data_IF_629976698979
#
_entry.id   IF_629976698979
#
_cell.length_a   1.000
_cell.length_b   1.000
_cell.length_c   1.000
_cell.angle_alpha   90.00
_cell.angle_beta   90.00
_cell.angle_gamma   90.00
#
_symmetry.space_group_name_H-M   'P 1'
#
loop_
_entity.id
_entity.type
_entity.pdbx_description
1 polymer ?
#
# COMPACT_ATOMS: atom_id res chain seq x y z
N UNK A 1 -68.26 15.79 -46.54
CA UNK A 1 -67.88 15.87 -45.56
C UNK A 1 -67.29 16.64 -44.18
N UNK A 2 -67.91 17.04 -43.56
CA UNK A 2 -68.46 18.47 -42.99
C UNK A 2 -67.05 18.92 -41.61
N UNK A 3 -66.13 19.42 -41.86
CA UNK A 3 -65.23 19.81 -40.92
C UNK A 3 -66.08 21.14 -39.45
N UNK A 4 -67.44 21.26 -40.21
CA UNK A 4 -68.14 21.85 -38.88
C UNK A 4 -68.44 21.14 -37.90
N UNK A 5 -68.89 20.04 -37.50
CA UNK A 5 -69.10 18.95 -36.92
C UNK A 5 -68.07 18.26 -35.70
N UNK A 6 -66.76 18.82 -35.91
CA UNK A 6 -66.04 18.29 -34.87
C UNK A 6 -65.50 19.40 -33.96
N UNK A 7 -65.97 20.61 -34.05
CA UNK A 7 -65.20 21.88 -33.11
C UNK A 7 -66.97 22.36 -32.46
N UNK A 8 -67.58 21.44 -31.92
CA UNK A 8 -68.57 21.59 -31.37
C UNK A 8 -68.31 20.59 -29.81
N UNK A 9 -67.75 19.24 -29.93
CA UNK A 9 -67.73 18.70 -29.33
C UNK A 9 -66.33 18.88 -27.88
N UNK A 10 -65.68 19.55 -28.55
CA UNK A 10 -64.44 20.16 -27.72
C UNK A 10 -64.70 21.06 -26.47
N UNK A 11 -65.74 21.83 -26.93
CA UNK A 11 -66.21 23.59 -26.04
C UNK A 11 -67.20 23.16 -24.82
N UNK A 12 -67.37 21.77 -24.68
CA UNK A 12 -68.65 21.59 -23.84
C UNK A 12 -68.03 20.35 -22.46
N UNK A 13 -66.45 20.23 -22.55
CA UNK A 13 -66.19 19.28 -21.61
C UNK A 13 -65.19 20.15 -20.92
N UNK A 14 -64.66 21.20 -20.68
CA UNK A 14 -64.10 22.35 -20.21
C UNK A 14 -64.50 22.63 -18.67
N UNK A 15 -66.18 22.38 -18.38
CA UNK A 15 -66.57 23.36 -16.96
C UNK A 15 -66.54 22.44 -15.67
N UNK A 16 -66.25 21.45 -15.90
CA UNK A 16 -66.58 20.39 -14.36
C UNK A 16 -65.64 19.42 -13.95
N UNK A 17 -64.09 20.15 -13.74
CA UNK A 17 -63.33 20.29 -12.91
C UNK A 17 -62.00 21.23 -12.75
N UNK A 18 -62.81 21.89 -11.95
CA UNK A 18 -62.27 23.06 -11.06
C UNK A 18 -62.74 23.28 -9.83
N UNK A 19 -62.33 21.89 -9.06
CA UNK A 19 -62.75 22.04 -7.35
C UNK A 19 -61.88 21.07 -6.59
N UNK A 20 -61.16 20.16 -7.30
CA UNK A 20 -60.50 19.17 -6.37
C UNK A 20 -59.18 18.99 -6.82
N UNK A 21 -58.00 19.96 -6.72
CA UNK A 21 -56.92 20.39 -7.14
C UNK A 21 -56.00 21.28 -6.85
N UNK A 22 -56.54 20.86 -4.88
CA UNK A 22 -55.92 21.96 -4.10
C UNK A 22 -55.31 21.71 -2.53
N UNK A 23 -55.29 20.06 -2.60
CA UNK A 23 -55.16 19.93 -0.85
C UNK A 23 -54.06 18.39 -1.27
N UNK A 24 -53.26 18.30 -2.81
CA UNK A 24 -52.10 17.51 -2.43
C UNK A 24 -51.06 17.98 -3.01
N UNK A 25 -50.28 18.91 -2.58
CA UNK A 25 -48.85 19.37 -2.71
C UNK A 25 -48.11 19.71 -1.40
N UNK A 26 -48.43 19.41 -0.24
CA UNK A 26 -47.06 19.38 0.92
C UNK A 26 -47.17 18.50 1.67
N UNK A 27 -46.44 17.13 1.01
CA UNK A 27 -45.74 15.97 1.78
C UNK A 27 -44.98 15.02 1.08
N UNK A 28 -43.88 16.39 0.42
CA UNK A 28 -43.13 15.86 -0.66
C UNK A 28 -41.73 16.70 -0.68
N UNK A 29 -41.16 16.94 0.25
CA UNK A 29 -40.01 17.73 0.56
C UNK A 29 -39.26 17.24 2.06
N UNK A 30 -39.37 15.81 2.46
CA UNK A 30 -38.14 15.32 3.47
C UNK A 30 -37.73 13.89 2.89
N UNK A 31 -37.06 14.31 1.70
CA UNK A 31 -36.00 12.83 1.35
C UNK A 31 -34.99 13.03 0.79
N UNK A 32 -34.20 14.57 1.48
CA UNK A 32 -32.91 15.27 0.80
C UNK A 32 -31.83 15.33 2.33
N UNK A 33 -32.13 14.85 3.29
CA UNK A 33 -31.35 15.14 4.20
C UNK A 33 -30.54 13.76 4.91
N UNK A 34 -30.92 12.71 4.08
CA UNK A 34 -30.08 11.29 4.67
C UNK A 34 -28.80 10.63 4.26
N UNK A 35 -27.94 11.99 3.50
CA UNK A 35 -26.63 11.57 2.90
C UNK A 35 -25.70 12.69 3.50
N UNK A 36 -25.54 13.37 4.56
CA UNK A 36 -24.69 13.77 5.10
C UNK A 36 -24.59 13.88 6.64
N UNK A 37 -25.09 12.67 7.24
CA UNK A 37 -24.50 11.85 8.33
C UNK A 37 -23.47 10.90 8.66
N UNK A 38 -22.66 10.97 7.69
CA UNK A 38 -21.67 10.32 7.72
C UNK A 38 -20.50 10.27 8.86
N UNK A 39 -19.82 11.25 8.26
CA UNK A 39 -19.03 12.15 9.44
C UNK A 39 -19.11 12.44 10.73
N UNK A 40 -20.06 12.78 11.18
CA UNK A 40 -20.26 13.59 12.13
C UNK A 40 -20.73 12.85 13.18
N UNK A 41 -21.21 11.42 13.05
CA UNK A 41 -21.96 10.17 13.77
C UNK A 41 -20.46 8.98 13.87
N UNK A 42 -19.07 9.70 13.74
CA UNK A 42 -18.27 8.25 14.09
C UNK A 42 -17.31 9.31 15.39
N UNK A 43 -17.68 8.62 16.35
CA UNK A 43 -16.56 8.84 17.54
C UNK A 43 -15.17 8.91 17.14
N UNK A 44 -14.27 9.38 17.54
CA UNK A 44 -12.91 9.12 18.12
C UNK A 44 -12.08 7.88 18.32
N UNK A 45 -12.79 7.16 18.85
CA UNK A 45 -12.74 6.36 19.05
C UNK A 45 -13.08 4.80 18.34
N UNK A 46 -14.10 4.65 17.33
CA UNK A 46 -14.72 4.73 16.14
C UNK A 46 -13.64 4.76 15.38
N UNK A 47 -13.47 5.87 14.59
CA UNK A 47 -12.22 6.32 13.65
C UNK A 47 -10.76 5.80 14.14
N UNK A 48 -10.24 5.47 15.41
CA UNK A 48 -9.19 5.35 15.73
C UNK A 48 -8.79 3.68 15.29
N UNK A 49 -10.10 2.86 15.98
CA UNK A 49 -10.41 1.36 15.46
C UNK A 49 -10.60 1.08 14.63
N UNK A 50 -11.56 1.72 13.38
CA UNK A 50 -11.13 1.64 12.09
C UNK A 50 -9.74 2.20 11.43
N UNK A 51 -9.07 2.40 11.74
CA UNK A 51 -7.30 2.95 11.22
C UNK A 51 -6.77 2.01 11.75
N UNK A 52 -6.66 1.35 13.19
CA UNK A 52 -5.85 -0.09 13.83
C UNK A 52 -6.42 -1.35 12.89
N UNK A 53 -7.43 -1.31 12.56
CA UNK A 53 -7.89 -2.51 11.71
C UNK A 53 -7.20 -2.57 10.11
N UNK A 54 -7.54 -1.24 9.85
CA UNK A 54 -6.86 -0.80 8.23
C UNK A 54 -5.35 -1.05 8.45
N UNK A 55 -4.46 -0.63 9.59
CA UNK A 55 -3.14 -0.55 9.27
C UNK A 55 -2.56 -2.08 9.66
N UNK A 56 -3.58 -2.87 10.41
CA UNK A 56 -2.99 -4.73 10.74
C UNK A 56 -3.15 -5.20 9.68
N UNK A 57 -4.26 -5.22 8.98
CA UNK A 57 -4.71 -5.84 7.26
C UNK A 57 -3.83 -5.18 6.75
N UNK A 58 -3.00 -4.16 6.23
CA UNK A 58 -2.44 -3.51 5.41
C UNK A 58 -0.80 -4.50 5.84
N UNK A 59 -0.34 -3.99 6.92
CA UNK A 59 0.71 -5.29 7.38
C UNK A 59 0.79 -5.93 6.93
N UNK A 60 -0.07 -6.99 7.73
CA UNK A 60 -0.12 -8.44 7.33
C UNK A 60 0.24 -8.69 6.54
N UNK A 61 -0.81 -8.02 5.07
CA UNK A 61 -1.17 -7.95 3.59
C UNK A 61 0.72 -8.01 3.16
N UNK A 62 1.31 -7.28 3.33
CA UNK A 62 2.31 -6.79 2.83
C UNK A 62 3.32 -7.88 3.49
N UNK A 63 3.23 -8.25 4.84
CA UNK A 63 4.62 -9.55 5.18
C UNK A 63 4.13 -10.21 4.70
N UNK A 64 3.09 -11.01 3.95
CA UNK A 64 2.51 -12.10 3.92
C UNK A 64 3.05 -12.19 2.31
N UNK A 65 2.92 -11.12 1.73
CA UNK A 65 2.99 -11.34 0.31
C UNK A 65 4.48 -11.44 0.02
N UNK A 66 5.44 -10.48 0.70
CA UNK A 66 6.24 -10.31 0.67
C UNK A 66 7.95 -11.28 0.69
N UNK A 67 7.25 -11.51 2.20
CA UNK A 67 7.94 -13.25 2.93
C UNK A 67 7.75 -14.27 2.62
N UNK A 68 7.57 -14.71 1.41
CA UNK A 68 7.23 -16.04 0.43
C UNK A 68 8.38 -16.11 -0.45
N UNK A 69 8.78 -17.03 -0.94
CA UNK A 69 9.44 -17.39 -1.98
C UNK A 69 8.99 -16.50 -3.32
N UNK A 70 9.96 -15.68 -3.87
CA UNK A 70 9.51 -14.75 -5.11
C UNK A 70 8.95 -13.64 -4.77
N UNK A 71 8.75 -13.25 -3.38
CA UNK A 71 7.82 -12.04 -2.81
C UNK A 71 8.87 -10.62 -3.08
N UNK A 72 9.90 -11.02 -3.61
CA UNK A 72 11.14 -9.97 -3.93
C UNK A 72 11.81 -10.22 -4.95
N UNK A 73 11.68 -11.64 -5.60
CA UNK A 73 12.18 -11.63 -6.46
C UNK A 73 11.80 -11.70 -8.01
N UNK A 74 10.47 -12.19 -7.86
CA UNK A 74 9.42 -11.93 -8.51
C UNK A 74 8.41 -10.78 -8.61
N UNK A 75 8.93 -10.06 -8.00
CA UNK A 75 7.87 -9.10 -7.60
C UNK A 75 8.68 -8.01 -8.55
N UNK A 76 8.61 -7.26 -9.74
CA UNK A 76 9.32 -5.55 -10.17
C UNK A 76 9.44 -4.81 -9.23
N UNK A 77 8.12 -4.63 -8.07
CA UNK A 77 8.34 -3.34 -7.48
C UNK A 77 9.12 -3.56 -6.43
N UNK A 78 9.23 -4.74 -6.02
CA UNK A 78 10.88 -4.26 -4.85
C UNK A 78 11.69 -5.31 -5.00
N UNK A 79 11.92 -5.47 -5.92
CA UNK A 79 12.75 -6.15 -6.17
C UNK A 79 14.08 -5.62 -6.26
N UNK A 80 15.32 -6.15 -5.05
CA UNK A 80 16.41 -5.23 -4.96
C UNK A 80 17.50 -6.18 -6.23
N UNK A 81 18.10 -4.50 -6.95
CA UNK A 81 19.01 -4.97 -7.82
C UNK A 81 19.99 -4.84 -7.04
N UNK A 82 21.31 -5.16 -7.63
CA UNK A 82 22.75 -5.10 -7.67
C UNK A 82 22.76 -3.56 -7.39
N UNK A 83 23.70 -3.92 -6.57
CA UNK A 83 24.13 -1.93 -5.56
C UNK A 83 24.53 -1.03 -6.62
N UNK A 84 24.83 0.01 -7.43
CA UNK A 84 25.20 0.59 -8.40
C UNK A 84 26.41 0.22 -9.34
N UNK A 85 27.34 0.50 -8.02
CA UNK A 85 28.68 -0.42 -8.50
C UNK A 85 28.89 -1.45 -9.10
N UNK A 86 28.43 -2.45 -8.67
CA UNK A 86 28.09 -3.90 -8.70
C UNK A 86 27.16 -4.01 -10.41
N UNK A 87 26.31 -3.04 -10.38
CA UNK A 87 25.54 -3.53 -11.65
C UNK A 87 26.46 -3.12 -13.16
N UNK A 88 26.79 -2.20 -12.83
CA UNK A 88 27.70 -1.30 -14.20
C UNK A 88 28.90 -2.68 -14.39
N UNK A 89 29.36 -3.48 -13.19
CA UNK A 89 30.43 -4.61 -13.81
C UNK A 89 29.68 -5.86 -14.22
N UNK A 90 28.41 -5.86 -13.28
CA UNK A 90 27.36 -6.61 -13.77
C UNK A 90 27.01 -6.56 -15.83
N UNK A 91 26.73 -5.76 -15.94
CA UNK A 91 26.78 -5.61 -17.31
C UNK A 91 27.51 -5.67 -18.46
N UNK A 92 28.58 -4.92 -18.14
CA UNK A 92 30.06 -5.66 -18.45
C UNK A 92 30.72 -7.33 -19.20
N UNK A 93 30.34 -7.87 -17.50
CA UNK A 93 30.26 -9.43 -17.08
C UNK A 93 29.31 -9.91 -18.18
N UNK A 94 27.82 -9.68 -18.15
CA UNK A 94 27.21 -10.30 -19.34
C UNK A 94 27.14 -9.91 -20.82
N UNK A 95 27.53 -9.30 -21.26
CA UNK A 95 27.98 -8.94 -22.50
C UNK A 95 29.05 -9.82 -22.71
N UNK A 96 30.09 -10.29 -21.94
CA UNK A 96 31.06 -11.15 -22.53
C UNK A 96 30.68 -12.73 -21.93
N UNK A 97 29.22 -12.88 -21.69
CA UNK A 97 28.57 -14.08 -21.15
C UNK A 97 29.13 -14.79 -19.91
N UNK A 98 29.61 -13.73 -19.17
CA UNK A 98 30.19 -14.07 -17.30
C UNK A 98 29.42 -13.19 -16.57
N UNK A 99 28.24 -13.50 -16.83
CA UNK A 99 27.14 -12.72 -16.04
C UNK A 99 26.40 -13.30 -14.78
N UNK A 100 26.63 -15.02 -14.47
CA UNK A 100 25.89 -15.75 -13.69
C UNK A 100 26.08 -15.67 -12.39
N UNK A 101 27.69 -14.73 -11.70
CA UNK A 101 27.71 -14.66 -10.55
C UNK A 101 27.11 -13.62 -9.79
N UNK A 102 26.35 -12.16 -11.11
CA UNK A 102 25.76 -11.36 -10.86
C UNK A 102 24.33 -12.03 -10.21
N UNK A 103 24.16 -12.59 -11.34
CA UNK A 103 22.63 -13.37 -11.17
C UNK A 103 22.62 -13.97 -9.78
N UNK A 104 23.29 -14.60 -9.72
CA UNK A 104 23.78 -15.55 -8.43
C UNK A 104 23.45 -14.34 -7.07
N UNK A 105 24.21 -13.54 -7.08
CA UNK A 105 24.23 -13.06 -6.10
C UNK A 105 22.88 -12.00 -6.07
N UNK A 106 22.31 -11.18 -7.04
CA UNK A 106 21.01 -10.39 -6.82
C UNK A 106 19.91 -11.90 -6.49
N UNK A 107 20.02 -13.36 -6.98
CA UNK A 107 18.96 -13.79 -6.27
C UNK A 107 19.24 -14.05 -4.70
N UNK A 108 20.39 -14.13 -4.04
CA UNK A 108 20.71 -14.13 -2.87
C UNK A 108 20.18 -13.41 -1.88
N UNK A 109 20.11 -11.82 -2.38
CA UNK A 109 20.14 -10.33 -1.66
C UNK A 109 18.48 -10.57 -1.66
N UNK A 110 17.73 -11.25 -2.95
CA UNK A 110 16.19 -11.08 -2.51
C UNK A 110 15.67 -11.94 -1.86
N UNK A 111 16.26 -13.16 -1.74
CA UNK A 111 16.01 -14.40 -0.91
C UNK A 111 16.15 -14.20 0.35
N UNK A 112 17.50 -13.21 0.84
CA UNK A 112 16.96 -12.81 2.59
C UNK A 112 16.53 -11.71 2.75
N UNK A 113 16.15 -11.27 1.94
CA UNK A 113 14.83 -9.98 1.80
C UNK A 113 13.64 -10.76 2.45
N UNK A 114 13.48 -11.39 1.88
CA UNK A 114 12.16 -12.66 2.19
C UNK A 114 12.53 -13.41 3.01
N UNK A 115 13.15 -13.70 3.72
CA UNK A 115 13.85 -14.22 4.93
C UNK A 115 13.37 -13.51 6.30
N UNK A 116 13.52 -12.23 5.92
CA UNK A 116 13.52 -11.10 7.12
C UNK A 116 12.01 -10.53 7.46
N UNK A 117 11.77 -10.20 6.34
CA UNK A 117 10.24 -9.72 5.86
C UNK A 117 9.34 -10.32 7.47
N UNK A 118 9.29 -11.20 7.16
CA UNK A 118 8.29 -12.22 8.58
C UNK A 118 8.61 -11.36 9.90
N UNK A 119 9.51 -11.21 10.32
CA UNK A 119 10.26 -10.73 11.52
C UNK A 119 9.51 -9.15 11.37
N UNK A 120 9.34 -8.93 10.43
CA UNK A 120 9.05 -7.24 10.83
C UNK A 120 6.79 -7.40 11.54
N UNK A 121 6.22 -8.51 11.82
CA UNK A 121 5.40 -8.84 11.83
C UNK A 121 4.56 -8.09 12.76
N UNK A 122 5.55 -8.59 14.48
CA UNK A 122 5.51 -7.98 15.77
C UNK A 122 5.70 -6.79 15.62
N UNK A 123 6.53 -5.99 15.18
CA UNK A 123 7.06 -4.86 15.32
C UNK A 123 5.74 -3.59 15.02
N UNK A 124 5.27 -4.42 13.42
CA UNK A 124 4.48 -3.62 12.95
C UNK A 124 3.19 -3.60 14.14
N UNK A 125 2.55 -4.74 14.21
CA UNK A 125 1.63 -5.15 15.06
C UNK A 125 2.03 -3.99 15.86
N UNK A 126 2.71 -4.17 17.07
CA UNK A 126 3.49 -3.41 18.32
C UNK A 126 2.98 -1.80 18.16
N UNK A 127 3.82 -1.40 17.11
CA UNK A 127 3.38 -0.10 16.57
C UNK A 127 1.63 0.31 16.45
N UNK A 128 0.58 -0.40 15.82
CA UNK A 128 -0.59 -0.24 15.34
C UNK A 128 -0.88 0.11 16.98
N UNK A 129 -0.36 -1.27 17.88
CA UNK A 129 -1.49 -1.57 19.34
C UNK A 129 -0.79 0.11 20.54
N UNK A 130 0.25 0.57 20.44
CA UNK A 130 0.70 1.53 20.75
C UNK A 130 0.56 2.97 20.21
N UNK A 131 -0.38 3.07 18.93
CA UNK A 131 -0.64 4.58 18.58
C UNK A 131 -1.91 4.71 19.09
N UNK A 132 -0.95 5.97 19.13
CA UNK A 132 -2.00 7.35 19.73
C UNK A 132 -3.57 7.60 19.43
N UNK A 133 -4.29 8.67 19.50
CA UNK A 133 -5.20 9.35 19.08
C UNK A 133 -4.87 10.00 18.25
N UNK A 134 -3.92 11.05 18.36
CA UNK A 134 -3.18 11.69 17.38
C UNK A 134 -2.38 11.31 16.39
N UNK A 135 -2.07 9.85 16.64
CA UNK A 135 -1.60 9.53 15.48
C UNK A 135 -2.57 8.78 14.75
N UNK A 136 -3.71 8.01 14.99
CA UNK A 136 -4.66 7.91 14.07
C UNK A 136 -5.36 9.25 13.64
N UNK A 137 -5.84 10.49 14.43
CA UNK A 137 -6.17 11.59 13.57
C UNK A 137 -5.17 12.10 12.66
N UNK A 138 -3.94 12.31 12.58
CA UNK A 138 -2.89 12.12 11.78
C UNK A 138 -2.65 11.77 10.59
N UNK A 139 -3.36 10.14 10.75
CA UNK A 139 -3.16 9.42 9.44
C UNK A 139 -4.70 9.69 8.89
N UNK A 140 -5.85 9.46 9.59
CA UNK A 140 -6.91 10.16 8.67
C UNK A 140 -7.20 11.79 7.70
N UNK A 141 -6.42 12.82 8.61
CA UNK A 141 -6.46 14.17 7.60
C UNK A 141 -4.76 14.06 6.89
N UNK A 142 -4.20 12.91 6.93
CA UNK A 142 -3.04 12.64 6.18
C UNK A 142 -2.91 13.02 4.42
N UNK A 143 -2.17 12.85 3.83
CA UNK A 143 -2.11 12.38 1.97
C UNK A 143 -2.29 10.48 2.34
N UNK A 144 -2.15 10.44 1.06
CA UNK A 144 -1.90 8.97 0.29
C UNK A 144 -0.96 8.44 1.34
N UNK A 145 0.25 8.72 1.83
CA UNK A 145 1.07 8.12 2.59
C UNK A 145 1.05 7.84 4.26
N UNK A 146 -0.06 8.89 4.27
CA UNK A 146 -0.09 8.85 5.72
C UNK A 146 0.16 7.78 7.01
N UNK A 147 -0.16 6.49 6.62
CA UNK A 147 -0.35 5.21 7.18
C UNK A 147 1.45 4.80 6.98
N UNK A 148 1.81 4.62 5.50
CA UNK A 148 3.98 4.07 5.66
C UNK A 148 4.57 5.28 5.66
N UNK A 149 3.98 6.57 6.52
CA UNK A 149 5.24 7.07 7.02
C UNK A 149 5.00 7.24 8.67
N UNK A 150 3.87 7.22 9.04
CA UNK A 150 3.31 6.01 10.83
C UNK A 150 4.22 5.26 10.43
N UNK A 151 4.16 3.85 10.37
CA UNK A 151 4.86 2.41 10.27
C UNK A 151 6.51 3.21 9.85
N UNK A 152 6.95 3.78 9.08
CA UNK A 152 8.53 4.18 8.74
C UNK A 152 8.78 5.09 9.79
N UNK A 153 8.26 6.07 10.37
CA UNK A 153 8.63 6.82 11.64
C UNK A 153 8.31 5.73 13.11
N UNK A 154 8.22 5.34 12.92
CA UNK A 154 7.82 4.10 14.65
C UNK A 154 8.37 3.13 14.51
N UNK A 155 9.06 2.30 13.33
CA UNK A 155 9.45 1.04 12.48
C UNK A 155 11.04 0.92 12.32
N UNK A 156 11.24 1.61 11.44
CA UNK A 156 12.72 1.71 10.25
C UNK A 156 13.75 1.45 11.69
N UNK A 157 13.82 2.28 12.50
CA UNK A 157 15.22 1.97 13.16
C UNK A 157 15.12 0.25 14.02
N UNK A 158 13.92 0.32 14.90
CA UNK A 158 14.14 -0.72 15.22
C UNK A 158 13.68 -2.06 14.40
N UNK A 159 13.43 -1.58 13.30
CA UNK A 159 13.20 -3.01 12.39
C UNK A 159 14.44 -3.04 11.58
N UNK A 160 15.59 -2.32 10.95
CA UNK A 160 16.94 -2.30 10.94
C UNK A 160 18.20 -3.06 11.40
N UNK A 161 17.74 -2.70 13.02
CA UNK A 161 18.35 -3.27 14.37
C UNK A 161 18.25 -5.29 14.14
N UNK A 162 17.19 -5.27 13.36
CA UNK A 162 16.43 -6.82 13.81
C UNK A 162 16.44 -7.29 12.62
N UNK A 163 16.87 -6.61 11.07
CA UNK A 163 16.93 -7.35 10.13
C UNK A 163 17.78 -7.55 9.87
N UNK A 164 19.19 -6.82 10.28
CA UNK A 164 20.60 -6.93 9.79
C UNK A 164 20.82 -8.09 10.20
N UNK A 165 20.86 -8.95 11.04
CA UNK A 165 21.17 -10.11 11.41
C UNK A 165 20.75 -11.15 11.02
N UNK A 166 19.33 -10.79 10.65
CA UNK A 166 18.92 -11.80 9.79
C UNK A 166 19.08 -11.94 8.33
N UNK A 167 19.15 -11.01 7.88
CA UNK A 167 19.76 -10.65 6.43
C UNK A 167 21.18 -11.16 6.38
N UNK A 168 22.45 -10.92 7.11
CA UNK A 168 23.54 -11.60 7.48
C UNK A 168 23.22 -13.21 7.66
N UNK A 169 22.48 -13.72 8.31
CA UNK A 169 22.42 -15.06 8.46
C UNK A 169 21.92 -16.09 7.30
N UNK A 170 20.92 -14.75 6.23
CA UNK A 170 20.51 -15.16 5.20
C UNK A 170 21.78 -15.46 4.06
N UNK A 171 22.31 -14.17 4.51
CA UNK A 171 23.54 -13.62 3.02
C UNK A 171 24.68 -14.97 3.31
N UNK A 172 25.02 -15.36 4.34
CA UNK A 172 26.07 -16.67 5.07
C UNK A 172 25.90 -18.08 4.37
N UNK A 173 24.46 -17.64 4.39
CA UNK A 173 23.90 -19.30 4.25
C UNK A 173 24.21 -20.09 2.67
N UNK A 174 23.96 -18.79 1.78
CA UNK A 174 23.86 -18.42 -0.02
C UNK A 174 25.95 -18.08 -0.04
N UNK A 175 26.68 -18.04 0.38
CA UNK A 175 27.76 -17.42 0.43
C UNK A 175 27.44 -16.15 -0.35
N UNK A 176 27.14 -15.20 0.20
CA UNK A 176 26.61 -13.93 -0.27
C UNK A 176 28.05 -12.91 -0.34
N UNK A 177 28.98 -12.98 0.69
CA UNK A 177 29.90 -12.76 1.16
C UNK A 177 31.24 -12.93 0.28
N UNK A 178 31.09 -14.20 -0.36
CA UNK A 178 32.28 -14.76 -1.09
C UNK A 178 31.83 -14.38 -2.43
N UNK A 179 30.83 -14.72 -2.66
CA UNK A 179 30.19 -14.56 -3.95
C UNK A 179 30.34 -12.53 -4.32
N UNK A 180 30.15 -11.83 -3.50
CA UNK A 180 30.63 -10.28 -3.24
C UNK A 180 31.73 -10.19 -3.60
N UNK A 181 32.65 -10.50 -2.90
CA UNK A 181 33.97 -10.63 -2.97
C UNK A 181 34.90 -11.16 -4.09
N UNK A 182 34.13 -12.22 -4.57
CA UNK A 182 34.76 -12.63 -5.96
C UNK A 182 34.11 -11.74 -6.92
N UNK A 183 32.89 -11.34 -6.98
CA UNK A 183 32.24 -10.48 -7.82
C UNK A 183 32.99 -8.93 -8.21
N UNK A 184 33.23 -8.50 -7.13
CA UNK A 184 33.98 -7.30 -6.26
C UNK A 184 35.43 -7.29 -6.90
N UNK A 185 35.95 -8.13 -6.46
CA UNK A 185 37.26 -8.51 -7.16
C UNK A 185 37.57 -8.34 -8.19
N UNK A 186 36.79 -8.86 -9.01
CA UNK A 186 36.62 -8.90 -10.66
C UNK A 186 36.78 -7.23 -10.92
N UNK A 187 35.72 -6.18 -10.10
CA UNK A 187 35.47 -5.25 -10.58
C UNK A 187 36.56 -4.10 -10.32
N UNK A 188 37.18 -4.41 -9.46
CA UNK A 188 38.57 -3.97 -8.78
C UNK A 188 39.95 -4.44 -9.98
N UNK A 189 39.79 -5.45 -9.88
CA UNK A 189 41.35 -5.39 -10.93
C UNK A 189 40.74 -5.08 -12.41
N UNK A 190 39.06 -4.79 -12.61
CA UNK A 190 39.18 -3.82 -14.07
C UNK A 190 38.97 -2.64 -14.33
N UNK A 191 39.01 -2.24 -12.59
CA UNK A 191 39.53 -0.55 -12.44
C UNK A 191 38.22 0.38 -12.28
N UNK A 192 36.56 -0.81 -12.53
CA UNK A 192 35.35 -0.07 -12.29
C UNK A 192 34.81 -0.12 -10.88
N UNK A 193 35.57 -0.78 -9.78
CA UNK A 193 35.34 0.13 -8.57
C UNK A 193 36.11 0.66 -7.93
N UNK A 194 36.06 2.08 -7.26
CA UNK A 194 36.60 2.22 -6.38
C UNK A 194 36.51 2.48 -4.71
N UNK A 195 37.24 1.83 -4.12
CA UNK A 195 37.10 1.95 -2.77
C UNK A 195 36.60 0.74 -1.99
N UNK A 196 35.95 1.02 -0.91
CA UNK A 196 35.19 0.56 0.34
C UNK A 196 34.02 -0.41 -0.22
N UNK A 197 33.96 -1.62 -0.93
CA UNK A 197 32.61 -2.15 -0.85
C UNK A 197 31.91 -1.82 0.29
N UNK A 198 30.43 -1.25 -0.53
CA UNK A 198 29.47 -1.35 0.07
C UNK A 198 29.19 -2.52 1.07
N UNK A 199 28.95 -2.37 2.44
CA UNK A 199 27.90 -2.78 2.95
C UNK A 199 26.60 -3.68 2.41
N UNK A 200 27.38 -5.06 1.84
CA UNK A 200 26.23 -5.60 1.19
C UNK A 200 24.62 -5.39 1.87
N UNK A 201 24.92 -6.16 3.13
CA UNK A 201 23.86 -6.94 4.11
C UNK A 201 23.33 -5.42 4.84
N UNK A 202 23.70 -4.50 5.05
CA UNK A 202 23.33 -3.45 5.17
C UNK A 202 22.36 -2.48 3.71
N UNK A 203 23.01 -2.58 2.80
CA UNK A 203 21.92 -2.41 1.60
C UNK A 203 20.98 -3.60 1.46
N UNK A 204 20.88 -4.51 1.74
CA UNK A 204 20.00 -5.24 1.53
C UNK A 204 18.85 -5.04 2.63
N UNK A 205 19.33 -4.96 4.17
CA UNK A 205 18.80 -4.39 4.97
C UNK A 205 17.63 -2.89 4.87
N UNK A 206 18.41 -2.16 4.09
CA UNK A 206 17.73 -0.98 3.95
C UNK A 206 16.35 -0.97 2.38
N UNK A 207 16.93 -1.76 1.38
CA UNK A 207 16.16 -2.19 0.60
C UNK A 207 15.20 -3.15 0.81
N UNK A 208 15.18 -4.42 1.15
CA UNK A 208 13.95 -5.01 2.73
C UNK A 208 12.89 -3.95 3.18
N UNK A 209 13.53 -3.01 3.86
CA UNK A 209 12.94 -1.89 4.25
C UNK A 209 11.90 -1.43 3.49
N UNK A 210 12.64 -0.57 2.29
CA UNK A 210 11.84 0.62 1.51
C UNK A 210 10.56 -0.45 0.43
N UNK A 211 11.16 -1.76 0.40
CA UNK A 211 10.36 -2.54 -0.08
C UNK A 211 8.82 -3.15 0.89
N UNK A 212 9.45 -3.17 1.48
CA UNK A 212 8.00 -3.11 3.00
C UNK A 212 7.03 -2.12 3.20
N UNK A 213 8.13 -0.72 3.06
CA UNK A 213 7.14 0.50 3.27
C UNK A 213 6.85 0.31 1.93
N UNK A 214 6.90 0.46 0.82
CA UNK A 214 6.09 0.54 -0.52
C UNK A 214 5.00 -0.18 -0.78
N UNK A 215 4.60 -1.48 -0.32
CA UNK A 215 4.06 -2.53 0.16
C UNK A 215 2.33 -2.40 1.02
N UNK A 216 3.39 -2.13 1.65
CA UNK A 216 2.16 -1.12 2.84
C UNK A 216 1.56 0.04 2.47
N UNK A 217 2.11 0.59 2.18
CA UNK A 217 1.75 2.11 0.90
C UNK A 217 0.47 1.71 -0.22
N UNK A 218 0.87 0.18 -0.82
CA UNK A 218 -0.04 -0.04 -2.31
C UNK A 218 -1.17 -0.53 -1.38
N UNK A 219 -0.60 -1.55 0.26
CA UNK A 219 -2.27 -1.84 0.91
C UNK A 219 -2.96 -0.38 1.37
N UNK A 220 -2.13 0.53 1.48
CA UNK A 220 -3.07 1.72 1.98
C UNK A 220 -4.21 2.44 1.15
N UNK A 221 -3.57 2.71 -0.20
CA UNK A 221 -3.89 3.03 -1.57
C UNK A 221 -5.00 2.00 -1.76
N UNK A 222 -5.06 0.78 -1.79
CA UNK A 222 -6.32 0.09 -2.19
C UNK A 222 -7.37 0.25 -1.22
N UNK A 223 -6.94 0.26 -0.02
CA UNK A 223 -7.97 0.53 0.71
C UNK A 223 -8.57 2.04 0.82
N UNK A 224 -8.10 2.86 0.50
CA UNK A 224 -8.46 4.24 0.34
C UNK A 224 -8.97 4.18 -1.00
N UNK A 225 -8.89 4.03 -2.23
CA UNK A 225 -9.55 3.98 -3.63
C UNK A 225 -11.12 3.07 -3.39
N UNK A 226 -10.99 1.88 -2.58
CA UNK A 226 -12.04 0.78 -2.50
C UNK A 226 -12.45 0.54 -1.42
N UNK A 227 -13.06 1.19 -0.36
CA UNK A 227 -12.91 1.47 1.30
C UNK A 227 -13.66 -0.13 1.38
N UNK A 228 -15.32 -0.20 0.31
CA UNK A 228 -16.20 -1.35 0.35
C UNK A 228 -15.46 -2.95 0.39
N UNK A 229 -14.09 -2.50 -0.04
CA UNK A 229 -13.63 -4.26 -0.07
C UNK A 229 -12.69 -3.76 1.36
N UNK A 230 -12.50 -3.40 1.92
CA UNK A 230 -11.88 -3.56 3.09
C UNK A 230 -12.58 -4.79 3.95
N UNK A 231 -11.67 -5.90 4.41
CA UNK A 231 -11.94 -6.95 5.41
C UNK A 231 -12.76 -6.15 6.43
N UNK A 232 -13.13 -5.10 7.03
CA UNK A 232 -13.27 -5.17 8.23
C UNK A 232 -14.76 -3.65 7.97
N UNK A 233 -15.89 -3.97 8.40
CA UNK A 233 -17.13 -2.81 8.11
C UNK A 233 -16.78 -1.72 8.73
N UNK A 234 -15.79 -1.94 9.97
CA UNK A 234 -15.33 -0.01 10.80
C UNK A 234 -14.27 0.08 9.73
N UNK A 235 -13.48 -0.61 9.55
CA UNK A 235 -12.42 0.28 7.92
C UNK A 235 -13.17 0.94 6.73
N UNK A 236 -14.17 0.51 6.41
CA UNK A 236 -15.15 0.41 5.10
C UNK A 236 -15.48 1.76 5.84
N UNK A 237 -16.10 1.92 6.88
CA UNK A 237 -17.07 3.03 7.26
C UNK A 237 -16.49 4.51 7.64
N UNK A 238 -15.26 3.86 8.41
CA UNK A 238 -14.24 5.11 8.33
C UNK A 238 -13.54 5.71 7.06
N UNK A 239 -13.01 4.55 6.43
CA UNK A 239 -12.61 5.19 5.15
C UNK A 239 -13.48 6.05 3.89
N UNK A 240 -14.85 5.11 3.72
CA UNK A 240 -15.88 6.40 3.15
C UNK A 240 -16.12 7.13 3.26
N UNK A 241 -16.02 7.72 4.91
CA UNK A 241 -16.31 8.90 5.61
C UNK A 241 -15.10 10.10 5.16
N UNK A 242 -14.31 9.66 4.47
CA UNK A 242 -13.30 10.89 3.79
C UNK A 242 -13.27 11.59 2.64
N UNK A 243 -14.40 10.29 1.64
CA UNK A 243 -14.92 10.80 0.33
C UNK A 243 -16.30 11.43 0.33
#
# INVERSE_FOLDING_TARGET
>A
MDLKQQNRDVSMKLTATRSLAVRLLLTGLVAGAAVASGVADLSNADAARGIRGALTQGAASAVSKLGVPGGFLDNPKVRIPLPPALDEVAKGMRMLGAGKDADELEVAMNKAAEQAVPEAKELLTNAVRTMSLADAKGILTGGDNSVTQFFRNKTAAPLSVKFLPIVKQATDRVGLAQKYDQFAGQGVKYGLIKGDAANIEQYVTDKTLDGLYLMIGEEERAIRQNPAAAASAIVSKVFSALH
#
